data_IF_493474298272
#
_entry.id   IF_493474298272
#
_cell.length_a   1.000
_cell.length_b   1.000
_cell.length_c   1.000
_cell.angle_alpha   90.00
_cell.angle_beta   90.00
_cell.angle_gamma   90.00
#
_symmetry.space_group_name_H-M   'P 1'
#
loop_
_entity.id
_entity.type
_entity.pdbx_description
1 polymer ?
#
# COMPACT_ATOMS: atom_id res chain seq x y z
N UNK A 1 46.20 -37.36 -58.30
CA UNK A 1 44.92 -37.12 -57.73
C UNK A 1 44.76 -36.91 -56.02
N UNK A 2 44.30 -35.92 -55.74
CA UNK A 2 44.21 -35.48 -54.64
C UNK A 2 43.41 -35.86 -53.69
N UNK A 3 44.09 -36.58 -52.35
CA UNK A 3 42.74 -37.16 -51.59
C UNK A 3 42.69 -35.69 -50.61
N UNK A 4 41.68 -35.28 -50.39
CA UNK A 4 41.00 -34.36 -49.36
C UNK A 4 40.30 -34.99 -48.26
N UNK A 5 40.80 -34.57 -46.63
CA UNK A 5 40.21 -35.04 -45.62
C UNK A 5 38.49 -34.58 -44.97
N UNK A 6 37.98 -35.35 -45.03
CA UNK A 6 36.36 -34.82 -44.57
C UNK A 6 36.44 -34.76 -43.02
N UNK A 7 36.36 -33.40 -42.54
CA UNK A 7 36.19 -33.49 -40.74
C UNK A 7 35.20 -32.96 -40.81
N UNK A 8 34.54 -33.90 -39.66
CA UNK A 8 32.94 -34.13 -39.60
C UNK A 8 32.81 -33.18 -37.83
N UNK A 9 32.19 -31.84 -37.77
CA UNK A 9 31.88 -30.83 -37.53
C UNK A 9 30.51 -31.57 -36.31
N UNK A 10 31.20 -32.01 -35.33
CA UNK A 10 30.07 -32.37 -34.18
C UNK A 10 29.57 -31.47 -33.23
N UNK A 11 28.38 -30.76 -33.59
CA UNK A 11 27.51 -29.82 -32.97
C UNK A 11 26.90 -30.48 -31.84
N UNK A 12 27.34 -30.28 -30.60
CA UNK A 12 26.71 -30.68 -29.40
C UNK A 12 25.64 -29.17 -28.83
N UNK A 13 24.74 -29.71 -29.63
CA UNK A 13 23.42 -28.55 -28.84
C UNK A 13 22.80 -29.21 -27.34
N UNK A 14 23.39 -28.45 -26.72
CA UNK A 14 23.03 -28.46 -25.10
C UNK A 14 21.54 -27.84 -25.08
N UNK A 15 20.64 -28.80 -24.68
CA UNK A 15 19.41 -28.19 -24.35
C UNK A 15 19.48 -26.96 -22.76
N UNK A 16 18.91 -26.00 -23.46
CA UNK A 16 18.99 -24.89 -21.98
C UNK A 16 17.44 -25.38 -22.02
N UNK A 17 17.55 -26.15 -20.64
CA UNK A 17 16.52 -26.29 -19.88
C UNK A 17 16.35 -24.56 -18.54
N UNK A 18 15.11 -24.21 -19.70
CA UNK A 18 14.75 -22.74 -18.76
C UNK A 18 13.76 -23.53 -18.44
N UNK A 19 14.22 -23.82 -16.85
CA UNK A 19 13.02 -23.94 -15.66
C UNK A 19 12.02 -22.79 -16.09
N UNK A 20 10.64 -23.08 -15.86
CA UNK A 20 9.54 -21.91 -16.57
C UNK A 20 9.81 -21.07 -15.15
N UNK A 21 10.13 -20.13 -14.84
CA UNK A 21 10.06 -18.98 -14.06
C UNK A 21 8.54 -19.19 -13.34
N UNK A 22 8.51 -19.85 -12.34
CA UNK A 22 6.95 -20.77 -11.79
C UNK A 22 7.02 -18.63 -10.42
N UNK A 23 5.64 -18.38 -10.83
CA UNK A 23 5.41 -16.95 -9.76
C UNK A 23 5.59 -17.78 -8.44
N UNK A 24 6.63 -16.95 -7.52
CA UNK A 24 7.05 -17.09 -6.42
C UNK A 24 7.50 -15.13 -5.74
N UNK A 25 7.77 -15.48 -4.49
CA UNK A 25 8.37 -13.93 -4.42
C UNK A 25 9.49 -13.22 -4.87
N UNK A 26 10.16 -14.11 -5.45
CA UNK A 26 10.99 -13.39 -6.67
C UNK A 26 10.43 -12.65 -7.69
N UNK A 27 9.21 -13.05 -8.16
CA UNK A 27 8.66 -12.36 -9.04
C UNK A 27 7.22 -11.65 -8.52
N UNK A 28 7.71 -11.67 -7.03
CA UNK A 28 6.41 -10.42 -6.36
C UNK A 28 7.25 -9.20 -6.12
N UNK A 29 8.71 -9.62 -6.02
CA UNK A 29 9.58 -8.40 -5.62
C UNK A 29 10.25 -7.71 -7.37
N UNK A 30 10.14 -8.72 -8.20
CA UNK A 30 10.51 -7.86 -9.42
C UNK A 30 9.58 -6.94 -10.15
N UNK A 31 8.11 -7.77 -10.10
CA UNK A 31 6.72 -7.16 -10.63
C UNK A 31 5.91 -6.73 -9.86
N UNK A 32 5.75 -6.24 -8.42
CA UNK A 32 5.05 -5.88 -7.66
C UNK A 32 5.82 -4.91 -6.61
N UNK A 33 6.64 -5.63 -6.35
CA UNK A 33 6.81 -4.48 -4.61
C UNK A 33 8.16 -3.09 -5.62
N UNK A 34 8.85 -3.79 -6.12
CA UNK A 34 9.80 -2.95 -6.88
C UNK A 34 9.38 -1.83 -7.78
N UNK A 35 8.47 -2.55 -8.44
CA UNK A 35 7.78 -0.97 -9.48
C UNK A 35 6.70 -0.20 -8.25
N UNK A 36 6.38 -0.76 -7.88
CA UNK A 36 5.35 -0.32 -6.63
C UNK A 36 5.81 1.06 -5.97
N UNK A 37 6.85 0.60 -5.86
CA UNK A 37 7.57 1.46 -4.74
C UNK A 37 8.17 2.72 -5.35
N UNK A 38 9.23 2.08 -6.65
CA UNK A 38 9.27 3.06 -7.59
C UNK A 38 7.97 4.04 -8.35
N UNK A 39 6.96 3.90 -8.92
CA UNK A 39 5.74 4.99 -8.41
C UNK A 39 5.39 5.59 -7.60
N UNK A 40 5.58 4.81 -6.57
CA UNK A 40 5.57 5.75 -5.78
C UNK A 40 6.44 6.93 -5.28
N UNK A 41 7.41 6.75 -5.35
CA UNK A 41 8.77 7.55 -4.97
C UNK A 41 7.96 8.73 -6.03
N UNK A 42 8.25 8.05 -7.43
CA UNK A 42 7.77 8.53 -8.95
C UNK A 42 6.97 10.20 -8.62
N UNK A 43 5.64 9.72 -7.76
CA UNK A 43 4.46 10.28 -7.28
C UNK A 43 4.42 11.11 -6.76
N UNK A 44 5.32 11.24 -5.72
CA UNK A 44 5.15 11.96 -4.28
C UNK A 44 6.49 13.06 -4.76
N UNK A 45 7.42 12.69 -5.59
CA UNK A 45 8.60 13.53 -6.01
C UNK A 45 7.36 14.81 -6.88
N UNK A 46 6.91 14.40 -7.98
CA UNK A 46 5.85 15.12 -9.17
C UNK A 46 5.53 16.18 -8.20
N UNK A 47 4.20 15.45 -6.95
CA UNK A 47 3.71 16.27 -6.06
C UNK A 47 4.82 17.26 -5.82
N UNK A 48 5.78 16.55 -4.90
CA UNK A 48 6.69 17.89 -4.29
C UNK A 48 7.09 19.26 -5.00
N UNK A 49 7.53 18.72 -6.24
CA UNK A 49 7.94 19.33 -7.49
C UNK A 49 6.92 20.83 -7.26
N UNK A 50 5.57 20.16 -8.13
CA UNK A 50 4.23 21.15 -7.70
C UNK A 50 4.16 21.59 -6.73
N UNK A 51 4.31 21.14 -5.41
CA UNK A 51 4.12 22.42 -4.30
C UNK A 51 4.88 23.38 -4.10
N UNK A 52 6.62 22.83 -4.51
CA UNK A 52 7.30 23.95 -4.48
C UNK A 52 6.96 25.22 -5.46
N UNK A 53 6.35 25.12 -6.90
CA UNK A 53 6.16 26.03 -7.27
C UNK A 53 4.84 26.88 -7.23
N UNK A 54 3.86 25.99 -6.33
CA UNK A 54 2.52 26.84 -6.16
C UNK A 54 1.81 25.93 -4.82
N UNK A 55 1.20 26.41 -3.93
CA UNK A 55 0.56 25.68 -2.54
C UNK A 55 -1.36 25.92 -3.04
N UNK A 56 -1.08 26.15 -4.41
CA UNK A 56 -2.84 26.55 -4.01
C UNK A 56 -3.70 25.11 -4.48
N UNK A 57 -4.57 24.89 -3.42
CA UNK A 57 -5.16 23.43 -3.07
C UNK A 57 -5.44 22.85 -4.67
N UNK A 58 -6.64 23.43 -5.35
CA UNK A 58 -6.88 23.17 -6.57
C UNK A 58 -5.68 22.75 -7.76
N UNK A 59 -4.65 23.49 -7.69
CA UNK A 59 -3.59 22.49 -8.16
C UNK A 59 -3.09 21.70 -7.98
N UNK A 60 -3.35 21.26 -6.59
CA UNK A 60 -2.30 20.02 -5.92
C UNK A 60 -3.32 18.94 -6.01
N UNK A 61 -4.27 18.97 -6.01
CA UNK A 61 -5.31 17.73 -5.80
C UNK A 61 -4.79 16.84 -6.85
N UNK A 62 -4.73 17.23 -7.88
CA UNK A 62 -4.58 15.94 -9.07
C UNK A 62 -3.37 14.95 -8.72
N UNK A 63 -1.98 16.14 -8.71
CA UNK A 63 -0.84 15.20 -8.06
C UNK A 63 -0.96 14.46 -6.34
N UNK A 64 -1.64 15.04 -5.73
CA UNK A 64 -2.25 14.48 -4.43
C UNK A 64 -2.96 13.03 -4.69
N UNK A 65 -3.62 13.09 -5.40
CA UNK A 65 -4.78 11.73 -5.67
C UNK A 65 -3.57 10.99 -6.41
N UNK A 66 -3.18 11.11 -7.40
CA UNK A 66 -1.96 10.63 -7.64
C UNK A 66 -1.00 9.87 -6.57
N UNK A 67 -0.51 10.57 -6.08
CA UNK A 67 0.48 9.71 -5.16
C UNK A 67 -0.33 8.81 -3.95
N UNK A 68 -1.65 8.97 -3.77
CA UNK A 68 -2.29 8.39 -3.02
C UNK A 68 -2.30 7.05 -3.35
N UNK A 69 -3.10 6.94 -4.73
CA UNK A 69 -3.40 6.09 -5.66
C UNK A 69 -2.16 5.09 -5.77
N UNK A 70 -0.82 5.95 -5.96
CA UNK A 70 0.80 4.83 -6.26
C UNK A 70 0.84 4.63 -4.59
N UNK A 71 0.15 5.33 -3.26
CA UNK A 71 0.66 4.67 -2.26
C UNK A 71 -0.37 3.21 -1.61
N UNK A 72 -1.57 3.42 -2.05
CA UNK A 72 -2.29 2.24 -2.16
C UNK A 72 -1.78 0.82 -3.10
N UNK A 73 -0.68 1.26 -3.94
CA UNK A 73 -0.40 0.07 -4.60
C UNK A 73 0.95 -0.69 -3.70
N UNK A 74 0.69 0.36 -2.58
CA UNK A 74 2.14 -0.59 -2.01
C UNK A 74 2.07 -1.11 -0.23
N UNK A 75 0.80 -0.58 0.03
CA UNK A 75 0.24 0.18 1.40
C UNK A 75 0.31 -1.09 2.24
N UNK A 76 -0.30 -2.06 1.15
CA UNK A 76 -0.57 -3.90 1.88
C UNK A 76 0.97 -4.08 2.24
N UNK A 77 2.39 -3.34 1.96
CA UNK A 77 3.76 -3.99 2.35
C UNK A 77 4.00 -3.56 3.38
N UNK A 78 3.32 -4.26 4.53
CA UNK A 78 4.19 -3.60 5.92
C UNK A 78 5.15 -4.75 6.24
N UNK A 79 5.37 -4.19 5.62
CA UNK A 79 7.65 -5.10 6.23
C UNK A 79 8.46 -4.74 6.24
N UNK A 80 9.96 -4.72 6.01
CA UNK A 80 10.61 -4.68 5.47
C UNK A 80 11.12 -2.79 5.86
N UNK A 81 11.45 -2.55 4.77
CA UNK A 81 12.00 -0.74 4.89
C UNK A 81 10.34 0.46 4.52
N UNK A 82 9.44 -0.38 4.70
CA UNK A 82 8.49 0.36 4.82
C UNK A 82 8.06 0.59 6.56
N UNK A 83 8.20 -0.56 7.25
CA UNK A 83 8.11 -0.32 8.89
C UNK A 83 9.00 0.50 9.55
N UNK A 84 10.61 0.42 9.23
CA UNK A 84 11.67 1.49 9.46
C UNK A 84 11.49 2.40 9.98
N UNK A 85 11.69 3.23 11.28
CA UNK A 85 11.32 4.43 11.66
C UNK A 85 9.83 4.57 11.78
N UNK A 86 8.94 3.80 11.46
CA UNK A 86 7.60 4.40 11.24
C UNK A 86 7.09 4.91 10.09
N UNK A 87 7.61 4.89 9.36
CA UNK A 87 7.77 5.25 7.40
C UNK A 87 6.39 4.97 7.64
N UNK A 88 5.79 3.67 6.87
CA UNK A 88 4.26 3.97 6.61
C UNK A 88 2.86 4.40 7.28
N UNK A 89 3.60 4.40 9.01
CA UNK A 89 2.74 5.46 9.43
C UNK A 89 2.45 6.90 9.25
N UNK A 90 3.98 7.75 9.32
CA UNK A 90 4.20 8.77 9.01
C UNK A 90 3.55 9.22 7.46
N UNK A 91 3.21 8.07 6.25
CA UNK A 91 2.84 8.82 4.91
C UNK A 91 0.96 8.52 5.31
N UNK A 92 0.59 7.69 5.84
CA UNK A 92 -1.12 7.62 6.65
C UNK A 92 -1.12 7.30 8.06
N UNK A 93 -1.30 8.62 8.46
CA UNK A 93 -1.86 7.96 9.81
C UNK A 93 -3.52 8.46 9.89
N UNK A 94 -3.85 7.46 10.00
CA UNK A 94 -5.44 6.53 9.57
C UNK A 94 -5.30 5.22 10.54
N UNK A 95 -6.28 5.69 10.98
CA UNK A 95 -7.71 6.28 11.66
C UNK A 95 -6.90 6.78 13.03
N UNK A 96 -7.46 8.45 12.95
CA UNK A 96 -7.34 9.53 14.32
C UNK A 96 -8.54 9.46 14.89
N UNK A 97 -8.88 8.86 15.72
CA UNK A 97 -10.27 8.73 16.56
C UNK A 97 -10.31 9.91 18.01
N UNK A 98 -8.65 10.71 17.89
CA UNK A 98 -8.28 11.09 18.73
C UNK A 98 -7.90 13.02 18.74
N UNK A 99 -8.31 12.61 17.15
CA UNK A 99 -8.24 14.40 16.54
C UNK A 99 -6.42 14.75 16.37
N UNK A 100 -6.04 14.45 16.88
CA UNK A 100 -4.34 14.36 17.11
C UNK A 100 -3.84 14.97 16.08
N UNK A 101 -3.90 14.71 14.71
CA UNK A 101 -3.37 15.25 13.50
C UNK A 101 -4.05 16.79 13.43
N UNK A 102 -5.33 16.92 13.53
CA UNK A 102 -5.76 18.23 13.44
C UNK A 102 -5.49 19.41 14.71
N UNK A 103 -4.82 18.75 15.19
CA UNK A 103 -4.85 19.54 16.18
C UNK A 103 -2.68 19.92 16.40
N UNK A 104 -2.26 19.11 15.82
CA UNK A 104 -0.54 19.05 15.99
C UNK A 104 -0.50 20.29 14.49
N UNK A 105 -1.42 20.06 13.36
CA UNK A 105 -1.32 20.83 12.26
C UNK A 105 -1.46 22.26 12.69
N UNK A 106 -2.93 22.24 13.32
CA UNK A 106 -3.21 23.81 13.88
C UNK A 106 -1.67 24.44 14.61
N UNK A 107 -1.13 23.79 15.45
CA UNK A 107 -0.05 23.96 16.14
C UNK A 107 0.93 24.32 15.18
N UNK A 108 1.44 23.46 14.24
CA UNK A 108 2.84 23.81 12.93
C UNK A 108 2.16 25.09 12.16
N UNK A 109 0.97 25.24 11.87
CA UNK A 109 0.69 26.12 10.74
C UNK A 109 0.46 27.64 11.81
N UNK A 110 0.47 27.94 13.12
CA UNK A 110 0.21 28.78 14.04
C UNK A 110 1.79 29.20 15.05
N UNK A 111 2.60 28.14 14.69
CA UNK A 111 4.09 28.23 15.40
C UNK A 111 4.97 28.95 14.58
N UNK A 112 6.09 27.92 15.22
CA UNK A 112 7.49 28.36 14.95
C UNK A 112 7.46 27.74 12.75
N UNK A 113 8.00 28.80 12.21
CA UNK A 113 8.26 28.14 10.88
C UNK A 113 9.79 27.60 10.93
N UNK A 114 10.30 27.55 11.70
CA UNK A 114 11.54 26.74 11.89
C UNK A 114 11.57 25.01 11.76
N UNK A 115 9.97 24.58 12.38
CA UNK A 115 9.84 23.37 12.50
C UNK A 115 9.15 22.82 11.64
N UNK A 116 9.14 24.14 10.21
CA UNK A 116 8.78 23.26 8.78
C UNK A 116 9.94 22.97 7.88
N UNK A 117 11.11 23.64 8.37
CA UNK A 117 12.34 23.29 7.72
C UNK A 117 12.81 21.33 7.99
N UNK A 118 13.47 21.28 6.13
CA UNK A 118 13.45 19.93 6.34
C UNK A 118 14.10 19.12 7.47
N UNK A 119 15.08 19.79 8.04
CA UNK A 119 16.24 19.64 9.30
C UNK A 119 14.86 19.02 10.33
N UNK A 120 13.99 19.43 10.59
CA UNK A 120 12.88 19.62 11.76
C UNK A 120 11.45 19.00 11.61
N UNK A 121 11.23 19.14 10.01
CA UNK A 121 9.92 18.58 10.13
C UNK A 121 9.62 16.53 9.61
N UNK A 122 11.01 15.97 9.67
CA UNK A 122 10.90 14.66 10.14
C UNK A 122 10.85 14.60 11.47
N UNK A 123 10.85 15.46 12.78
CA UNK A 123 10.73 15.13 13.90
C UNK A 123 8.85 15.51 14.39
N UNK A 124 8.48 16.53 13.63
CA UNK A 124 7.40 16.19 14.02
C UNK A 124 6.05 15.10 13.87
N UNK A 125 5.47 15.73 14.46
CA UNK A 125 3.60 14.35 14.87
C UNK A 125 3.74 13.44 14.05
N UNK A 126 4.04 12.58 13.30
CA UNK A 126 3.65 11.47 12.17
C UNK A 126 2.07 11.91 12.11
N UNK A 127 1.31 12.44 12.84
CA UNK A 127 -0.26 12.54 12.91
C UNK A 127 -0.58 14.03 12.02
N UNK A 128 0.69 14.75 11.76
CA UNK A 128 0.56 15.94 11.09
C UNK A 128 1.19 15.75 9.96
N UNK A 129 1.66 15.08 9.53
CA UNK A 129 2.56 14.94 7.98
C UNK A 129 1.89 13.67 7.20
N UNK A 130 2.45 13.58 6.06
CA UNK A 130 1.92 12.30 5.06
C UNK A 130 0.66 12.83 4.14
N UNK A 131 -0.32 11.83 3.58
CA UNK A 131 -1.14 11.92 2.87
C UNK A 131 -2.21 12.61 3.62
N UNK A 132 -2.45 11.72 4.77
CA UNK A 132 -3.62 12.47 5.66
C UNK A 132 -3.64 13.71 6.37
N UNK A 133 -2.75 14.07 6.37
CA UNK A 133 -2.09 15.69 6.93
C UNK A 133 -1.89 16.65 5.69
N UNK A 134 -1.83 16.22 4.55
CA UNK A 134 -1.85 17.13 3.53
C UNK A 134 -3.82 17.01 2.26
N UNK A 135 -4.09 15.70 3.31
CA UNK A 135 -5.86 15.54 2.45
C UNK A 135 -6.36 17.10 3.65
N UNK A 136 -6.30 17.09 4.77
CA UNK A 136 -6.87 18.26 5.77
C UNK A 136 -6.05 19.26 5.17
N UNK A 137 -5.15 19.92 4.35
CA UNK A 137 -4.54 21.03 3.75
C UNK A 137 -5.41 21.33 2.60
N UNK A 138 -5.58 20.23 2.07
CA UNK A 138 -5.81 20.50 0.29
C UNK A 138 -8.14 20.83 0.37
N UNK A 139 -8.16 20.15 1.17
CA UNK A 139 -9.65 19.61 1.57
C UNK A 139 -10.48 20.17 2.74
N UNK A 140 -10.23 21.38 3.40
CA UNK A 140 -10.56 21.79 4.92
C UNK A 140 -12.12 21.89 4.62
N UNK A 141 -12.22 21.24 6.06
CA UNK A 141 -13.93 21.03 6.38
C UNK A 141 -14.29 22.19 6.83
N UNK A 142 -13.26 23.26 7.17
CA UNK A 142 -13.36 24.37 7.81
C UNK A 142 -11.86 25.46 7.63
N UNK A 143 -12.06 27.07 7.26
CA UNK A 143 -11.32 28.00 7.03
C UNK A 143 -9.78 27.20 7.91
N UNK A 144 -9.08 27.36 7.15
CA UNK A 144 -7.61 27.64 7.95
C UNK A 144 -6.90 28.64 8.87
N UNK A 145 -6.59 28.70 10.10
CA UNK A 145 -6.31 29.35 10.81
C UNK A 145 -4.99 30.46 10.03
N UNK A 146 -4.40 29.98 9.46
CA UNK A 146 -3.54 30.38 8.52
C UNK A 146 -3.18 30.26 7.25
N UNK A 147 -1.83 30.79 6.00
CA UNK A 147 -1.43 30.33 5.23
C UNK A 147 -0.86 29.13 4.93
N UNK A 148 -1.30 28.45 4.59
CA UNK A 148 -1.13 26.65 4.59
C UNK A 148 0.73 26.06 3.84
N UNK A 149 0.87 27.30 3.03
CA UNK A 149 1.62 26.97 2.02
C UNK A 149 3.15 26.52 2.39
N UNK A 150 3.86 26.56 4.02
CA UNK A 150 4.94 26.47 3.83
C UNK A 150 4.81 24.95 4.63
N UNK A 151 3.95 24.73 5.08
CA UNK A 151 3.03 23.65 5.36
C UNK A 151 2.86 22.31 4.51
N UNK A 152 2.07 22.70 3.86
CA UNK A 152 1.72 21.99 2.29
C UNK A 152 3.43 21.57 1.63
N UNK A 153 4.42 22.64 1.49
CA UNK A 153 5.81 22.32 0.68
C UNK A 153 6.55 21.53 2.00
N UNK A 154 6.14 21.94 2.96
CA UNK A 154 7.09 20.39 3.95
C UNK A 154 6.59 19.30 4.19
N UNK A 155 5.12 19.12 4.07
CA UNK A 155 4.47 17.87 3.95
C UNK A 155 4.34 16.80 2.86
N UNK A 156 4.97 17.67 1.44
CA UNK A 156 5.04 16.99 0.40
C UNK A 156 6.46 16.49 0.27
N UNK A 157 7.29 17.03 0.47
CA UNK A 157 8.70 17.15 0.03
C UNK A 157 9.01 16.29 1.37
N UNK A 158 8.17 16.00 2.54
CA UNK A 158 8.84 15.08 3.33
C UNK A 158 8.11 13.80 3.17
N UNK A 159 7.22 13.84 2.19
CA UNK A 159 6.65 12.41 1.87
C UNK A 159 7.44 12.14 0.61
N UNK A 160 7.78 12.74 0.00
CA UNK A 160 8.66 12.33 -1.64
C UNK A 160 10.14 11.84 -0.44
N UNK A 161 10.88 12.47 0.44
CA UNK A 161 11.68 11.92 1.28
C UNK A 161 11.35 10.42 1.38
N UNK A 162 10.54 10.24 2.26
CA UNK A 162 10.03 9.16 2.96
C UNK A 162 10.18 8.00 1.78
N UNK A 163 8.96 8.11 0.96
CA UNK A 163 8.78 7.21 -0.82
C UNK A 163 10.08 6.66 -1.36
N UNK A 164 11.49 7.85 -1.32
CA UNK A 164 12.84 7.87 -1.99
C UNK A 164 13.64 7.01 -0.66
N UNK A 165 13.41 7.14 0.16
CA UNK A 165 14.21 6.17 1.11
C UNK A 165 13.57 5.24 1.06
N UNK A 166 12.50 4.44 1.21
CA UNK A 166 11.58 3.33 1.19
C UNK A 166 12.28 2.56 0.15
N UNK A 167 12.07 3.06 -1.11
CA UNK A 167 12.50 2.63 -2.44
C UNK A 167 13.84 2.54 -2.71
N UNK A 168 14.62 3.43 -2.25
CA UNK A 168 16.30 3.22 -2.38
C UNK A 168 16.90 1.99 -1.35
N UNK A 169 16.01 1.58 -0.49
CA UNK A 169 16.58 1.03 0.59
C UNK A 169 16.00 -0.45 -0.34
N UNK A 170 15.05 -0.75 -0.77
CA UNK A 170 14.60 -2.38 -1.44
C UNK A 170 15.24 -2.25 -2.35
N UNK A 171 15.73 -1.29 -3.58
CA UNK A 171 16.75 -1.77 -4.57
C UNK A 171 18.36 -1.95 -3.73
N UNK A 172 18.67 -1.40 -2.66
CA UNK A 172 20.20 -0.93 -2.34
C UNK A 172 20.53 -2.09 -0.98
N UNK A 173 19.56 -3.27 -0.75
CA UNK A 173 20.02 -4.08 0.29
C UNK A 173 18.46 -5.11 0.33
N UNK A 174 17.41 -4.22 0.50
CA UNK A 174 16.38 -5.67 1.12
C UNK A 174 15.83 -6.37 0.05
N UNK A 175 15.78 -6.28 -1.40
CA UNK A 175 15.35 -7.10 -2.36
C UNK A 175 16.47 -7.95 -2.05
N UNK A 176 17.23 -8.13 -2.13
CA UNK A 176 18.69 -9.12 -2.10
C UNK A 176 18.60 -9.55 -0.90
N UNK A 177 18.42 -9.21 0.40
CA UNK A 177 17.45 -9.97 1.74
C UNK A 177 16.67 -10.90 1.47
N UNK A 178 15.47 -10.65 0.55
CA UNK A 178 14.62 -11.39 0.34
C UNK A 178 14.84 -12.41 -0.19
N UNK A 179 15.47 -12.02 -1.97
CA UNK A 179 15.78 -12.72 -2.89
C UNK A 179 16.87 -14.21 -2.11
N UNK A 180 17.52 -13.65 -1.46
CA UNK A 180 18.58 -14.78 -0.35
C UNK A 180 18.40 -15.21 0.47
N UNK A 181 17.13 -15.60 0.74
CA UNK A 181 15.89 -16.24 1.65
C UNK A 181 16.84 -17.98 1.94
N UNK A 182 17.26 -18.20 2.60
CA UNK A 182 17.60 -19.60 3.26
C UNK A 182 19.35 -20.13 2.17
N UNK A 183 20.13 -18.52 1.79
CA UNK A 183 21.40 -18.82 1.32
C UNK A 183 22.15 -18.50 2.61
N UNK A 184 23.41 -19.06 2.93
CA UNK A 184 24.36 -18.98 3.68
C UNK A 184 24.65 -17.14 3.82
N UNK A 185 24.69 -16.80 5.13
CA UNK A 185 24.78 -15.25 5.46
C UNK A 185 23.58 -14.65 5.33
N UNK A 186 22.25 -14.88 5.23
CA UNK A 186 21.17 -14.24 5.55
C UNK A 186 20.93 -14.66 6.86
N UNK A 187 20.33 -13.82 7.78
CA UNK A 187 20.19 -13.38 9.38
C UNK A 187 19.15 -13.16 9.63
N UNK A 188 17.97 -12.38 8.14
CA UNK A 188 16.51 -11.85 8.46
C UNK A 188 16.07 -13.41 8.13
N UNK A 189 15.68 -13.95 6.43
CA UNK A 189 15.17 -14.90 6.16
C UNK A 189 15.79 -16.79 6.04
N UNK A 190 15.84 -17.01 7.22
CA UNK A 190 16.54 -18.63 6.95
C UNK A 190 15.93 -19.91 6.35
N UNK A 191 14.94 -19.26 5.36
CA UNK A 191 14.49 -20.36 4.80
C UNK A 191 13.50 -19.82 3.89
N UNK A 192 13.20 -20.21 2.40
CA UNK A 192 12.49 -19.60 1.76
C UNK A 192 11.15 -20.02 1.85
N UNK A 193 10.22 -20.42 2.62
CA UNK A 193 9.35 -20.29 2.92
C UNK A 193 8.58 -19.14 4.25
N UNK A 194 9.82 -18.43 4.57
CA UNK A 194 9.68 -17.44 5.45
C UNK A 194 9.13 -16.45 5.01
N UNK A 195 10.05 -16.57 3.93
CA UNK A 195 9.38 -14.90 2.85
C UNK A 195 8.21 -14.87 2.02
N UNK A 196 7.54 -16.46 1.84
CA UNK A 196 6.48 -16.92 1.56
C UNK A 196 5.52 -16.50 2.46
N UNK A 197 5.72 -16.70 3.78
CA UNK A 197 4.77 -16.47 4.75
C UNK A 197 4.72 -14.88 5.15
N UNK A 198 5.96 -14.43 5.43
CA UNK A 198 5.45 -12.67 5.49
C UNK A 198 4.74 -12.15 4.10
N UNK A 199 4.78 -12.73 2.86
CA UNK A 199 3.86 -12.50 2.56
C UNK A 199 2.29 -12.26 2.16
N UNK A 200 2.39 -14.02 2.18
CA UNK A 200 1.09 -13.84 2.84
C UNK A 200 -0.06 -13.37 4.29
N UNK A 201 1.29 -13.50 4.92
CA UNK A 201 0.61 -12.09 6.22
C UNK A 201 -0.10 -11.05 5.54
N UNK A 202 0.64 -10.56 4.45
CA UNK A 202 0.23 -8.88 3.94
C UNK A 202 -1.04 -9.22 3.26
N UNK A 203 -1.04 -10.48 2.54
CA UNK A 203 -2.59 -10.47 1.76
C UNK A 203 -3.36 -10.71 2.74
N UNK A 204 -3.46 -11.44 3.61
CA UNK A 204 -4.73 -11.50 4.87
C UNK A 204 -5.20 -10.25 5.56
N UNK A 205 -3.58 -9.39 6.15
CA UNK A 205 -3.54 -8.34 6.91
C UNK A 205 -4.47 -7.17 6.28
N UNK A 206 -4.17 -7.08 5.10
CA UNK A 206 -4.63 -5.85 3.41
C UNK A 206 -6.07 -6.24 3.62
N UNK A 207 -6.65 -7.67 3.50
CA UNK A 207 -8.31 -7.81 3.42
C UNK A 207 -8.81 -7.59 4.97
N UNK A 208 -8.33 -7.90 5.94
CA UNK A 208 -8.69 -7.73 7.28
C UNK A 208 -8.68 -6.19 7.61
N UNK A 209 -7.99 -5.15 6.88
CA UNK A 209 -7.70 -3.83 6.69
C UNK A 209 -8.91 -3.23 6.19
N UNK A 210 -9.23 -3.65 5.01
CA UNK A 210 -10.18 -3.55 4.05
C UNK A 210 -11.59 -3.50 4.80
N UNK A 211 -11.75 -4.76 5.64
CA UNK A 211 -13.11 -5.19 5.90
C UNK A 211 -13.47 -4.36 7.46
N UNK A 212 -12.34 -3.96 8.64
CA UNK A 212 -12.47 -3.77 9.78
C UNK A 212 -11.87 -2.23 10.42
N UNK A 213 -11.03 -1.83 8.82
CA UNK A 213 -10.82 -0.09 9.21
C UNK A 213 -11.62 0.53 7.76
N UNK A 214 -11.65 0.22 6.94
CA UNK A 214 -11.86 0.87 5.89
C UNK A 214 -13.77 0.96 5.57
N UNK A 215 -14.18 -0.23 5.93
CA UNK A 215 -15.77 -0.98 5.50
C UNK A 215 -16.59 -0.48 7.37
N UNK A 216 -16.02 -1.30 8.35
CA UNK A 216 -16.65 -1.33 9.26
C UNK A 216 -16.85 0.11 10.30
N UNK A 217 -15.68 0.83 10.01
CA UNK A 217 -15.30 2.03 10.44
C UNK A 217 -16.85 3.30 10.43
N UNK A 218 -17.04 3.35 8.41
CA UNK A 218 -17.82 4.09 8.53
C UNK A 218 -19.16 3.50 8.60
N UNK A 219 -19.42 2.31 8.54
CA UNK A 219 -21.17 1.66 8.82
C UNK A 219 -21.12 1.80 10.53
N UNK A 220 -20.37 1.48 11.43
CA UNK A 220 -20.59 1.48 12.81
C UNK A 220 -21.48 0.57 13.07
N UNK A 221 -22.34 1.47 14.28
CA UNK A 221 -23.87 -0.09 14.69
C UNK A 221 -24.73 0.46 13.69
N UNK A 222 -25.82 -0.26 13.59
CA UNK A 222 -26.90 0.12 13.12
C UNK A 222 -27.91 1.38 13.32
N UNK A 223 -28.10 1.86 14.63
CA UNK A 223 -28.53 3.04 14.92
C UNK A 223 -27.38 3.93 15.28
N UNK A 224 -26.36 4.33 15.36
CA UNK A 224 -25.11 5.21 14.91
C UNK A 224 -23.99 4.92 14.06
N UNK A 225 -24.67 5.18 12.47
CA UNK A 225 -24.11 5.02 11.67
C UNK A 225 -22.64 6.05 11.82
N UNK A 226 -21.33 6.09 10.97
CA UNK A 226 -20.15 7.12 10.71
C UNK A 226 -19.89 7.37 9.59
N UNK A 227 -20.74 7.83 8.39
CA UNK A 227 -19.78 7.17 7.19
C UNK A 227 -18.72 9.15 7.80
N UNK A 228 -18.72 9.96 8.29
CA UNK A 228 -17.30 10.35 8.45
C UNK A 228 -15.91 10.43 9.24
N UNK A 229 -16.15 8.83 9.44
CA UNK A 229 -14.97 8.25 9.80
C UNK A 229 -14.41 6.68 9.13
N UNK A 230 -15.18 7.29 7.32
CA UNK A 230 -14.20 6.48 6.32
C UNK A 230 -12.64 6.98 6.08
N UNK A 231 -11.70 6.52 5.49
CA UNK A 231 -10.71 6.77 4.98
C UNK A 231 -10.51 7.79 4.10
N UNK A 232 -10.15 9.01 3.82
CA UNK A 232 -9.74 9.68 2.55
C UNK A 232 -11.25 10.46 2.30
N UNK A 233 -12.27 10.55 3.34
CA UNK A 233 -13.56 10.90 3.30
C UNK A 233 -13.58 12.60 2.64
N UNK A 234 -12.60 13.48 3.12
CA UNK A 234 -12.79 15.10 2.92
C UNK A 234 -12.40 15.08 1.27
N UNK A 235 -11.32 14.06 1.27
CA UNK A 235 -11.19 13.80 -1.01
C UNK A 235 -11.85 12.71 -1.52
N UNK A 236 -12.74 12.38 -1.30
CA UNK A 236 -13.83 11.65 -1.73
C UNK A 236 -13.68 9.86 -2.08
N UNK A 237 -12.14 9.83 -1.38
CA UNK A 237 -11.50 8.75 -1.65
C UNK A 237 -11.64 7.54 -0.87
N UNK A 238 -12.77 7.24 -0.33
CA UNK A 238 -13.11 5.90 0.63
C UNK A 238 -13.24 4.93 -0.04
N UNK A 239 -14.20 4.73 -0.81
CA UNK A 239 -14.46 3.61 -2.13
C UNK A 239 -13.49 3.23 -3.03
N UNK A 240 -12.65 4.86 -3.22
CA UNK A 240 -11.58 3.98 -4.47
C UNK A 240 -10.53 3.52 -3.54
N UNK A 241 -9.81 3.78 -2.50
CA UNK A 241 -9.16 3.67 -1.54
C UNK A 241 -9.23 1.82 -1.37
N UNK A 242 -10.67 1.54 -0.96
CA UNK A 242 -11.09 0.00 -1.12
C UNK A 242 -10.81 -0.87 -2.37
N UNK A 243 -11.24 -0.22 -3.27
CA UNK A 243 -11.07 -0.91 -4.60
C UNK A 243 -9.28 -0.64 -4.95
N UNK A 244 -8.65 0.06 -5.15
CA UNK A 244 -6.92 0.50 -5.44
C UNK A 244 -6.70 -1.04 -4.49
N UNK A 245 -6.93 -0.96 -3.11
CA UNK A 245 -6.28 -1.98 -2.17
C UNK A 245 -6.22 -3.47 -2.59
N UNK A 246 -8.09 -3.82 -2.91
CA UNK A 246 -8.13 -5.08 -3.21
C UNK A 246 -7.70 -5.18 -4.87
N UNK A 247 -7.15 -4.07 -5.66
CA UNK A 247 -6.60 -4.57 -7.07
C UNK A 247 -4.69 -4.80 -6.42
N UNK A 248 -4.62 -4.11 -5.95
CA UNK A 248 -3.31 -3.89 -5.16
C UNK A 248 -2.64 -5.62 -4.84
N UNK A 249 -3.87 -5.95 -3.76
CA UNK A 249 -3.59 -7.37 -3.25
C UNK A 249 -3.97 -8.54 -4.41
N UNK A 250 -4.61 -8.11 -4.95
CA UNK A 250 -4.98 -9.38 -6.44
C UNK A 250 -3.97 -9.58 -6.94
N UNK A 251 -3.35 -8.33 -7.25
CA UNK A 251 -1.97 -8.14 -8.46
C UNK A 251 -1.01 -9.06 -7.39
N UNK A 252 -0.54 -8.88 -6.24
CA UNK A 252 0.40 -9.32 -5.44
C UNK A 252 0.14 -11.10 -5.46
N UNK A 253 -1.40 -11.58 -5.22
CA UNK A 253 -1.02 -12.86 -5.41
C UNK A 253 -1.13 -13.61 -6.65
N UNK A 254 -1.22 -12.93 -7.89
CA UNK A 254 -0.70 -12.81 -9.20
C UNK A 254 1.03 -13.53 -9.64
N UNK A 255 1.41 -13.12 -8.83
CA UNK A 255 2.91 -12.65 -9.07
C UNK A 255 3.23 -13.53 -7.40
N UNK A 256 2.86 -14.12 -6.80
CA UNK A 256 2.59 -14.85 -5.69
C UNK A 256 2.97 -16.23 -5.66
N UNK A 257 1.36 -16.59 -6.84
CA UNK A 257 1.60 -18.66 -7.01
C UNK A 257 0.74 -18.27 -8.20
N UNK A 258 0.94 -19.08 -9.05
CA UNK A 258 -0.29 -19.52 -10.35
C UNK A 258 -1.14 -20.18 -9.90
N UNK A 259 -1.55 -20.74 -8.93
CA UNK A 259 -2.31 -21.31 -8.67
C UNK A 259 -3.43 -21.22 -7.15
N UNK A 260 -4.07 -19.71 -7.80
CA UNK A 260 -4.91 -19.44 -6.92
C UNK A 260 -6.76 -19.23 -7.54
N UNK A 261 -7.19 -20.33 -8.12
CA UNK A 261 -8.26 -19.54 -9.02
C UNK A 261 -9.43 -19.34 -8.40
N UNK A 262 -9.75 -19.67 -7.28
CA UNK A 262 -10.73 -19.86 -6.18
C UNK A 262 -10.40 -18.50 -5.44
N UNK A 263 -9.23 -17.65 -4.60
CA UNK A 263 -8.95 -16.46 -3.99
C UNK A 263 -8.93 -15.79 -5.59
N UNK A 264 -8.26 -15.42 -6.87
CA UNK A 264 -8.29 -14.59 -7.71
C UNK A 264 -9.97 -14.56 -7.93
N UNK A 265 -10.47 -15.09 -8.37
CA UNK A 265 -11.87 -15.42 -8.20
C UNK A 265 -12.95 -14.56 -7.31
N UNK A 266 -12.25 -14.77 -5.92
CA UNK A 266 -13.02 -13.95 -4.58
C UNK A 266 -12.85 -12.74 -5.22
N UNK A 267 -10.96 -12.07 -5.06
CA UNK A 267 -10.74 -10.96 -5.61
C UNK A 267 -11.95 -9.86 -6.42
N UNK A 268 -12.03 -10.75 -7.99
CA UNK A 268 -12.35 -10.42 -8.77
C UNK A 268 -14.49 -10.10 -8.56
N UNK A 269 -14.73 -10.64 -7.63
CA UNK A 269 -16.05 -10.86 -6.89
C UNK A 269 -16.31 -9.37 -6.45
N UNK A 270 -15.04 -9.18 -5.05
CA UNK A 270 -15.34 -8.62 -4.23
C UNK A 270 -15.08 -6.70 -5.21
N UNK A 271 -13.77 -6.49 -5.97
CA UNK A 271 -13.46 -5.80 -7.01
C UNK A 271 -15.03 -5.56 -7.64
N UNK A 272 -15.47 -6.56 -8.24
CA UNK A 272 -16.94 -5.91 -9.03
C UNK A 272 -18.41 -5.45 -8.37
N UNK A 273 -18.27 -6.20 -7.10
CA UNK A 273 -19.27 -5.45 -6.08
C UNK A 273 -18.88 -3.85 -5.58
N UNK A 274 -17.41 -3.69 -5.15
CA UNK A 274 -16.59 -2.62 -4.97
C UNK A 274 -17.33 -1.43 -6.01
N UNK A 275 -16.89 -1.47 -7.71
CA UNK A 275 -17.58 -0.98 -8.32
C UNK A 275 -18.72 -0.89 -8.52
N UNK A 276 -20.02 -1.52 -8.55
CA UNK A 276 -21.25 -1.28 -8.27
C UNK A 276 -22.05 -0.02 -7.27
N UNK A 277 -20.92 -0.29 -6.21
CA UNK A 277 -21.69 0.57 -4.89
C UNK A 277 -22.08 2.11 -5.12
N UNK A 278 -21.36 2.78 -6.01
CA UNK A 278 -21.79 3.93 -6.52
C UNK A 278 -22.42 4.95 -5.12
N UNK A 279 -21.50 4.93 -4.32
CA UNK A 279 -20.91 5.45 -3.10
C UNK A 279 -19.37 5.94 -2.49
N UNK A 280 -18.98 7.13 -3.17
CA UNK A 280 -17.46 7.34 -2.99
C UNK A 280 -16.75 7.37 -1.48
N UNK A 281 -17.78 7.91 -0.46
CA UNK A 281 -17.82 8.35 0.62
C UNK A 281 -18.64 7.28 1.92
N UNK A 282 -19.03 6.25 1.39
CA UNK A 282 -20.12 5.82 1.97
C UNK A 282 -20.90 6.63 3.14
N UNK A 283 -21.60 7.50 2.47
CA UNK A 283 -22.60 8.03 3.04
C UNK A 283 -24.13 7.29 3.19
N UNK A 284 -23.99 6.70 2.09
CA UNK A 284 -25.71 5.32 1.94
C UNK A 284 -25.28 4.80 3.64
N UNK A 285 -24.79 4.58 4.16
CA UNK A 285 -24.31 3.52 4.96
C UNK A 285 -25.55 4.30 6.29
N UNK A 286 -25.80 5.39 6.28
CA UNK A 286 -26.80 6.29 7.10
C UNK A 286 -27.87 5.68 6.52
N UNK A 287 -28.51 5.46 5.31
CA UNK A 287 -29.94 4.65 5.57
C UNK A 287 -29.77 2.76 5.29
N UNK A 288 -30.89 2.33 5.85
CA UNK A 288 -31.08 0.83 5.71
C UNK A 288 -30.74 0.39 4.25
N UNK A 289 -30.63 0.77 3.17
CA UNK A 289 -30.77 -0.11 1.82
C UNK A 289 -28.88 0.25 1.56
N UNK A 290 -28.59 1.58 1.46
CA UNK A 290 -27.14 1.68 1.71
C UNK A 290 -26.27 1.29 2.52
N UNK A 291 -26.65 0.95 3.47
CA UNK A 291 -26.14 0.46 4.52
C UNK A 291 -25.62 -1.12 4.15
N UNK A 292 -27.01 -2.03 3.83
CA UNK A 292 -26.55 -3.48 3.43
C UNK A 292 -26.05 -3.48 1.98
N UNK A 293 -25.77 -2.54 1.49
CA UNK A 293 -24.66 -2.96 -0.15
C UNK A 293 -23.42 -3.08 0.64
N UNK A 294 -22.64 -1.77 1.71
CA UNK A 294 -21.51 -1.84 2.11
C UNK A 294 -21.98 -3.24 2.96
N UNK A 295 -22.57 -3.62 3.85
CA UNK A 295 -22.25 -4.72 4.80
C UNK A 295 -22.18 -6.06 3.58
N UNK A 296 -22.23 -6.00 2.07
CA UNK A 296 -22.39 -7.26 1.13
C UNK A 296 -21.11 -6.75 0.43
N UNK A 297 -20.63 -6.20 0.69
CA UNK A 297 -19.17 -5.70 0.15
C UNK A 297 -17.90 -6.25 1.36
N UNK A 298 -18.51 -5.81 2.58
CA UNK A 298 -18.06 -6.57 3.67
C UNK A 298 -17.68 -7.48 3.97
N UNK A 299 -19.17 -8.40 3.76
CA UNK A 299 -19.01 -9.72 3.58
C UNK A 299 -18.45 -10.82 2.34
N UNK A 300 -18.53 -9.88 1.56
CA UNK A 300 -17.62 -10.83 -0.09
C UNK A 300 -16.43 -10.39 0.39
N UNK A 301 -15.68 -9.16 1.27
CA UNK A 301 -14.49 -9.78 1.95
C UNK A 301 -13.99 -10.52 2.71
N UNK A 302 -14.53 -10.47 3.37
CA UNK A 302 -15.01 -11.41 5.04
C UNK A 302 -14.60 -13.28 4.23
N UNK A 303 -15.48 -13.10 3.19
CA UNK A 303 -15.88 -14.84 2.62
C UNK A 303 -14.07 -15.21 1.61
N UNK A 304 -13.34 -13.70 0.88
CA UNK A 304 -12.32 -13.99 0.07
C UNK A 304 -11.33 -14.26 1.50
N UNK A 305 -11.42 -13.77 2.26
CA UNK A 305 -10.20 -13.83 3.15
C UNK A 305 -10.22 -15.29 4.36
N UNK A 306 -11.96 -15.73 3.99
CA UNK A 306 -11.55 -17.65 4.34
C UNK A 306 -10.94 -18.44 2.88
N UNK A 307 -11.07 -17.81 1.90
CA UNK A 307 -10.89 -18.56 0.68
C UNK A 307 -9.17 -18.73 0.74
N UNK A 308 -8.37 -16.97 1.07
CA UNK A 308 -7.30 -17.03 0.80
C UNK A 308 -6.34 -18.14 1.71
N UNK A 309 -6.82 -17.82 3.43
CA UNK A 309 -6.48 -19.16 4.18
C UNK A 309 -6.59 -20.12 3.74
N UNK A 310 -7.68 -20.82 3.27
CA UNK A 310 -8.00 -22.27 2.67
C UNK A 310 -7.06 -22.97 1.40
N UNK A 311 -6.99 -21.95 0.28
CA UNK A 311 -6.00 -22.26 -0.58
C UNK A 311 -4.68 -21.94 -0.77
N UNK A 312 -4.17 -20.28 -0.21
CA UNK A 312 -2.46 -20.30 -0.62
C UNK A 312 -2.09 -20.53 0.45
N UNK A 313 -2.90 -20.48 2.24
CA UNK A 313 -1.82 -21.60 2.75
C UNK A 313 -1.06 -22.82 2.40
N UNK A 314 -1.83 -23.77 1.74
CA UNK A 314 -1.19 -24.81 1.49
C UNK A 314 -0.61 -25.17 0.04
N UNK A 315 -0.81 -23.87 -0.92
CA UNK A 315 -0.37 -23.54 -1.74
C UNK A 315 1.26 -23.05 -1.75
N UNK A 316 1.23 -22.10 -0.99
CA UNK A 316 2.90 -21.55 -0.12
C UNK A 316 3.59 -22.50 0.77
N UNK A 317 3.13 -23.20 1.31
CA UNK A 317 3.54 -23.96 2.29
C UNK A 317 3.97 -22.97 3.48
N UNK A 318 2.82 -22.43 3.85
CA UNK A 318 2.72 -21.29 5.41
C UNK A 318 1.18 -22.04 6.06
N UNK A 319 1.44 -21.54 6.85
CA UNK A 319 0.97 -21.63 8.10
C UNK A 319 -0.45 -20.81 8.58
N UNK A 320 -1.28 -21.05 9.33
CA UNK A 320 -1.59 -19.49 10.57
C UNK A 320 -1.04 -19.41 11.00
N UNK A 321 -0.05 -18.86 11.00
CA UNK A 321 1.10 -19.56 12.03
C UNK A 321 1.70 -18.14 12.33
N UNK A 322 1.81 -16.67 12.46
CA UNK A 322 2.19 -15.28 12.49
C UNK A 322 1.12 -14.55 13.02
N UNK A 323 0.58 -14.25 14.36
CA UNK A 323 0.31 -12.69 14.43
C UNK A 323 1.21 -11.88 13.63
N UNK A 324 0.42 -10.98 13.14
CA UNK A 324 0.69 -9.53 12.63
C UNK A 324 1.01 -8.50 13.57
N UNK A 325 0.82 -8.99 14.81
CA UNK A 325 0.73 -8.14 15.74
C UNK A 325 1.58 -7.97 17.15
N UNK A 326 2.44 -9.28 16.88
CA UNK A 326 3.14 -9.64 18.12
C UNK A 326 4.73 -9.17 17.76
N UNK A 327 5.27 -7.75 17.56
CA UNK A 327 6.50 -7.02 17.73
C UNK A 327 6.50 -5.84 18.05
N UNK A 328 7.14 -5.67 19.65
CA UNK A 328 7.51 -5.28 19.95
C UNK A 328 6.65 -3.07 20.38
#
# INVERSE_FOLDING_TARGET
MLLRPILLSLCCALPICATPALADFEQTVSDHILPGYADFAAATQALSDEAAQNCKAEGLKPGFNAAYDAWLGVQHLRFGPAEADGHSVAIAFWPDPKGSGAKAQRGLLLGDPLQLTPAHFPDQSVAARGLTGLERLLYPAEPLPADPCDLIRATTLDLARIAHQINEAWLNGYAKTVLTAGAAGNTTYQTRPEVRQVMFTQIVAGLEFDKDQRLARPLGTFDKPRPERAEAVASGRSLRNVLLSLQALRAMVVTLTPDAPQTLAGFDRAITQAKSLNDPVFAGVATPGGRLKVEILQQAIAALDITVLAELGPELDVGIGFNAADGD
#
